data_IF_464876954187
#
_entry.id   IF_464876954187
#
_cell.length_a   1.000
_cell.length_b   1.000
_cell.length_c   1.000
_cell.angle_alpha   90.00
_cell.angle_beta   90.00
_cell.angle_gamma   90.00
#
_symmetry.space_group_name_H-M   'P 1'
#
loop_
_entity.id
_entity.type
_entity.pdbx_description
1 polymer ?
#
# COMPACT_ATOMS: atom_id res chain seq x y z
N UNK A 1 24.89 -18.25 8.15
CA UNK A 1 23.81 -18.68 7.20
C UNK A 1 23.33 -17.80 6.61
N UNK A 2 23.02 -17.76 5.34
CA UNK A 2 22.59 -16.09 4.09
C UNK A 2 21.02 -16.19 4.47
N UNK A 3 20.07 -17.92 4.51
CA UNK A 3 18.79 -17.62 4.65
C UNK A 3 18.12 -16.89 5.44
N UNK A 4 18.73 -16.50 6.73
CA UNK A 4 17.86 -15.50 7.38
C UNK A 4 18.43 -14.38 7.54
N UNK A 5 19.58 -14.16 6.72
CA UNK A 5 19.79 -12.09 6.51
C UNK A 5 18.91 -12.19 5.47
N UNK A 6 18.69 -13.26 4.01
CA UNK A 6 17.69 -12.95 3.65
C UNK A 6 16.18 -12.12 3.97
N UNK A 7 15.84 -13.89 4.85
CA UNK A 7 14.63 -13.06 5.36
C UNK A 7 14.71 -11.99 5.70
N UNK A 8 15.47 -11.24 6.77
CA UNK A 8 14.94 -10.41 7.16
C UNK A 8 15.32 -8.86 6.39
N UNK A 9 15.76 -9.26 5.66
CA UNK A 9 16.06 -7.90 4.46
C UNK A 9 14.92 -8.06 3.56
N UNK A 10 14.32 -9.31 3.15
CA UNK A 10 12.84 -9.12 2.61
C UNK A 10 11.98 -8.90 3.50
N UNK A 11 11.74 -8.80 4.61
CA UNK A 11 11.03 -8.49 5.63
C UNK A 11 10.58 -6.76 5.81
N UNK A 12 12.27 -6.20 5.94
CA UNK A 12 12.05 -5.00 5.63
C UNK A 12 11.86 -4.39 4.68
N UNK A 13 11.78 -5.14 3.01
CA UNK A 13 12.07 -4.16 2.22
C UNK A 13 10.14 -4.57 1.89
N UNK A 14 9.76 -5.05 2.59
CA UNK A 14 7.95 -5.56 2.61
C UNK A 14 7.79 -4.31 3.63
N UNK A 15 8.30 -4.26 4.58
CA UNK A 15 7.63 -2.77 5.59
C UNK A 15 7.91 -1.77 4.69
N UNK A 16 8.95 -1.38 4.27
CA UNK A 16 9.23 -0.19 3.51
C UNK A 16 8.30 0.08 2.67
N UNK A 17 7.92 -1.25 1.73
CA UNK A 17 6.82 -0.92 0.47
C UNK A 17 5.59 -0.86 1.11
N UNK A 18 5.06 -1.51 2.16
CA UNK A 18 3.92 -0.87 3.00
C UNK A 18 3.97 0.23 3.57
N UNK A 19 4.99 1.03 4.54
CA UNK A 19 4.95 2.24 4.56
C UNK A 19 4.43 3.47 3.38
N UNK A 20 5.38 2.79 2.47
CA UNK A 20 5.12 4.05 1.07
C UNK A 20 3.82 4.35 0.71
N UNK A 21 3.17 2.65 0.72
CA UNK A 21 1.90 2.63 0.42
C UNK A 21 0.89 3.49 1.51
N UNK A 22 1.10 3.04 2.79
CA UNK A 22 0.38 3.95 3.85
C UNK A 22 0.45 5.31 3.25
N UNK A 23 1.60 6.31 3.23
CA UNK A 23 1.70 7.30 3.27
C UNK A 23 1.25 7.96 1.92
N UNK A 24 0.94 7.16 0.82
CA UNK A 24 0.43 7.23 -0.26
C UNK A 24 -1.29 7.10 -0.19
N UNK A 25 -1.77 6.45 0.45
CA UNK A 25 -3.04 6.60 0.61
C UNK A 25 -3.21 7.58 1.79
N UNK A 26 -2.57 7.81 2.66
CA UNK A 26 -3.18 8.93 3.15
C UNK A 26 -2.73 10.52 1.96
N UNK A 27 -2.15 10.84 1.45
CA UNK A 27 -1.64 11.72 0.73
C UNK A 27 -3.19 11.58 -0.40
N UNK A 28 -3.89 10.34 -0.93
CA UNK A 28 -4.75 10.42 -1.77
C UNK A 28 -6.24 10.75 -0.70
N UNK A 29 -6.36 10.55 0.19
CA UNK A 29 -7.32 10.78 1.43
C UNK A 29 -7.42 12.05 1.36
N UNK A 30 -6.27 12.93 1.71
CA UNK A 30 -6.09 14.12 1.85
C UNK A 30 -6.86 14.84 0.70
N UNK A 31 -6.43 14.76 -0.70
CA UNK A 31 -6.66 15.03 -2.05
C UNK A 31 -8.45 14.69 -2.04
N UNK A 32 -8.58 13.28 -1.96
CA UNK A 32 -9.92 13.17 -2.16
C UNK A 32 -11.31 14.66 -1.40
N UNK A 33 -10.59 14.59 -0.25
CA UNK A 33 -11.54 15.90 0.55
C UNK A 33 -11.72 16.89 0.59
N UNK A 34 -10.24 17.01 -0.63
CA UNK A 34 -10.30 18.43 -1.25
C UNK A 34 -11.07 18.59 -2.26
N UNK A 35 -11.49 17.31 -2.47
CA UNK A 35 -12.10 17.34 -4.17
C UNK A 35 -13.72 17.56 -4.13
N UNK A 36 -14.05 18.32 -5.43
CA UNK A 36 -15.59 18.36 -5.54
C UNK A 36 -16.29 16.93 -5.93
N UNK A 37 -17.04 16.25 -5.26
CA UNK A 37 -17.73 14.83 -5.71
C UNK A 37 -18.27 15.09 -6.98
N UNK A 38 -17.83 14.33 -7.86
CA UNK A 38 -18.24 14.09 -9.22
C UNK A 38 -17.86 14.56 -10.28
N UNK A 39 -16.32 15.63 -9.57
CA UNK A 39 -15.45 15.70 -10.32
C UNK A 39 -14.17 14.58 -11.16
N UNK A 40 -13.98 15.26 -12.01
CA UNK A 40 -12.64 14.26 -12.78
C UNK A 40 -11.84 13.35 -11.79
N UNK A 41 -11.40 14.74 -10.41
CA UNK A 41 -9.88 14.69 -9.63
C UNK A 41 -10.75 13.39 -8.43
N UNK A 42 -11.81 13.91 -8.48
CA UNK A 42 -12.17 13.40 -7.01
C UNK A 42 -12.24 11.60 -7.21
N UNK A 43 -12.52 11.65 -8.83
CA UNK A 43 -12.61 10.23 -9.14
C UNK A 43 -11.27 9.38 -9.85
N UNK A 44 -10.74 10.47 -9.81
CA UNK A 44 -8.70 9.98 -10.06
C UNK A 44 -8.50 9.35 -8.54
N UNK A 45 -8.54 10.17 -7.60
CA UNK A 45 -8.13 9.96 -6.27
C UNK A 45 -8.53 8.73 -5.66
N UNK A 46 -9.74 8.93 -5.83
CA UNK A 46 -11.00 6.91 -5.47
C UNK A 46 -9.95 6.33 -6.14
N UNK A 47 -9.88 6.70 -7.40
CA UNK A 47 -9.52 5.34 -8.08
C UNK A 47 -8.18 4.68 -7.54
N UNK A 48 -7.09 6.00 -7.04
CA UNK A 48 -6.01 5.65 -6.87
C UNK A 48 -5.54 4.73 -5.74
N UNK A 49 -6.38 5.39 -4.27
CA UNK A 49 -6.76 4.78 -3.24
C UNK A 49 -7.32 3.36 -3.45
N UNK A 50 -8.04 3.03 -3.94
CA UNK A 50 -8.94 1.93 -4.15
C UNK A 50 -7.52 0.68 -4.86
N UNK A 51 -6.91 1.38 -5.46
CA UNK A 51 -5.39 0.24 -6.38
C UNK A 51 -4.42 0.01 -4.89
N UNK A 52 -4.18 1.13 -4.27
CA UNK A 52 -3.42 0.94 -3.26
C UNK A 52 -3.65 0.47 -2.16
N UNK A 53 -4.97 0.37 -1.66
CA UNK A 53 -5.41 -0.60 -0.48
C UNK A 53 -5.22 -1.96 -1.46
N UNK A 54 -5.20 -2.25 -2.85
CA UNK A 54 -5.51 -3.84 -2.89
C UNK A 54 -3.59 -4.31 -3.24
N UNK A 55 -3.02 -3.04 -3.19
CA UNK A 55 -1.64 -3.55 -3.42
C UNK A 55 -1.52 -3.71 -1.74
N UNK A 56 -1.56 -2.95 -1.21
CA UNK A 56 -1.32 -2.95 0.33
C UNK A 56 -2.05 -4.54 0.90
N UNK A 57 -3.33 -4.79 0.75
CA UNK A 57 -3.38 -6.30 1.07
C UNK A 57 -2.47 -7.54 0.17
N UNK A 58 -2.57 -7.16 -0.75
CA UNK A 58 -1.79 -8.33 -1.58
C UNK A 58 -0.47 -8.24 -0.89
N UNK A 59 0.20 -7.45 -0.73
CA UNK A 59 1.74 -7.25 0.13
C UNK A 59 1.90 -7.50 1.30
N UNK A 60 0.68 -7.72 2.35
CA UNK A 60 0.11 -7.69 3.37
C UNK A 60 0.29 -9.66 3.70
N UNK A 61 -0.79 -10.24 2.34
CA UNK A 61 -1.19 -11.29 2.32
C UNK A 61 0.25 -11.73 2.01
N UNK A 62 1.10 -11.74 1.35
CA UNK A 62 2.16 -12.17 0.78
C UNK A 62 3.05 -12.79 1.94
N UNK A 63 3.38 -11.84 2.90
CA UNK A 63 3.92 -11.83 4.17
C UNK A 63 3.63 -12.72 5.11
N UNK A 64 2.29 -13.29 5.04
CA UNK A 64 1.49 -14.12 5.59
C UNK A 64 1.27 -15.63 5.71
N UNK A 65 1.67 -15.65 4.38
CA UNK A 65 0.75 -16.78 3.63
C UNK A 65 1.45 -18.12 3.88
N UNK A 66 2.73 -18.15 4.83
CA UNK A 66 3.87 -19.30 5.01
C UNK A 66 2.85 -20.07 6.23
N UNK A 67 1.67 -19.31 6.35
CA UNK A 67 0.95 -20.29 7.64
C UNK A 67 0.42 -21.14 7.48
N UNK A 68 0.14 -21.68 6.10
CA UNK A 68 -0.29 -22.73 6.11
C UNK A 68 -0.06 -23.77 5.68
#
# INVERSE_FOLDING_TARGET
MGGDEEEIMQKMEQYILMQKIENLQYKCLTMIEKSIKGTWAFNFWTNTYDKLVKNYNLIKNRGEKHDN
#
